data_IF_577668224443
#
_entry.id   IF_577668224443
#
_cell.length_a   1.000
_cell.length_b   1.000
_cell.length_c   1.000
_cell.angle_alpha   90.00
_cell.angle_beta   90.00
_cell.angle_gamma   90.00
#
_symmetry.space_group_name_H-M   'P 1'
#
loop_
_entity.id
_entity.type
_entity.pdbx_description
1 polymer ?
#
# COMPACT_ATOMS: atom_id res chain seq x y z
N UNK A 1 -11.46 20.84 -22.42
CA UNK A 1 -9.73 19.77 -22.25
C UNK A 1 -10.35 18.38 -22.62
N UNK A 2 -8.99 18.20 -23.49
CA UNK A 2 -9.40 16.37 -23.77
C UNK A 2 -8.85 15.56 -22.09
N UNK A 3 -9.84 14.40 -21.73
CA UNK A 3 -9.81 14.11 -20.66
C UNK A 3 -9.65 12.34 -21.01
N UNK A 4 -9.08 11.64 -19.86
CA UNK A 4 -9.08 10.46 -20.27
C UNK A 4 -9.84 10.24 -18.97
N UNK A 5 -11.00 9.57 -19.09
CA UNK A 5 -12.02 9.05 -18.01
C UNK A 5 -11.86 7.89 -17.33
N UNK A 6 -11.76 7.43 -15.86
CA UNK A 6 -12.14 6.35 -15.40
C UNK A 6 -13.50 6.39 -14.32
N UNK A 7 -14.26 5.25 -14.71
CA UNK A 7 -15.34 4.97 -14.26
C UNK A 7 -15.16 3.66 -13.02
N UNK A 8 -15.96 4.25 -11.97
CA UNK A 8 -15.99 2.99 -11.25
C UNK A 8 -16.02 1.40 -11.52
N UNK A 9 -15.27 0.44 -10.70
CA UNK A 9 -15.75 -1.02 -11.16
C UNK A 9 -15.46 -1.86 -9.97
N UNK A 10 -15.25 -2.71 -10.11
CA UNK A 10 -15.02 -3.88 -9.47
C UNK A 10 -14.18 -3.33 -7.77
N UNK A 11 -13.83 -3.65 -6.37
CA UNK A 11 -13.45 -2.72 -5.43
C UNK A 11 -11.76 -2.86 -5.40
N UNK A 12 -11.10 -3.31 -6.56
CA UNK A 12 -9.72 -3.31 -7.23
C UNK A 12 -9.38 -2.16 -8.16
N UNK A 13 -10.10 -2.01 -8.90
CA UNK A 13 -10.46 -1.01 -9.92
C UNK A 13 -10.62 0.72 -8.82
N UNK A 14 -11.48 0.13 -8.11
CA UNK A 14 -12.48 1.56 -7.28
C UNK A 14 -10.72 1.63 -6.13
N UNK A 15 -10.20 0.44 -5.47
CA UNK A 15 -8.98 0.85 -4.59
C UNK A 15 -8.11 1.66 -5.22
N UNK A 16 -7.77 1.26 -6.58
CA UNK A 16 -7.16 1.98 -7.44
C UNK A 16 -6.98 3.12 -8.11
N UNK A 17 -8.12 3.59 -8.06
CA UNK A 17 -8.62 5.07 -8.06
C UNK A 17 -8.57 6.00 -7.12
N UNK A 18 -8.98 5.46 -5.89
CA UNK A 18 -8.56 5.93 -4.68
C UNK A 18 -7.23 6.10 -4.16
N UNK A 19 -5.97 5.14 -5.14
CA UNK A 19 -4.82 4.99 -4.83
C UNK A 19 -4.24 6.45 -6.12
N UNK A 20 -4.49 6.48 -7.03
CA UNK A 20 -4.13 7.72 -8.14
C UNK A 20 -4.32 8.70 -7.78
N UNK A 21 -5.79 9.02 -6.96
CA UNK A 21 -5.98 9.86 -6.26
C UNK A 21 -5.03 10.48 -5.11
N UNK A 22 -4.56 9.98 -4.21
CA UNK A 22 -4.08 9.63 -3.38
C UNK A 22 -2.02 9.81 -3.67
N UNK A 23 -2.24 9.02 -4.88
CA UNK A 23 -0.56 9.43 -5.48
C UNK A 23 -0.28 11.04 -6.10
N UNK A 24 -1.27 11.51 -7.18
CA UNK A 24 -1.93 12.72 -7.16
C UNK A 24 -1.78 13.71 -6.19
N UNK A 25 -2.73 13.75 -5.29
CA UNK A 25 -2.46 14.36 -3.98
C UNK A 25 -0.87 15.14 -3.58
N UNK A 26 -0.20 13.72 -3.42
CA UNK A 26 1.14 14.20 -2.97
C UNK A 26 2.44 14.85 -4.02
N UNK A 27 1.83 14.82 -5.35
CA UNK A 27 2.80 14.97 -6.16
C UNK A 27 2.50 16.70 -6.28
N UNK A 28 3.17 17.27 -8.18
CA UNK A 28 2.94 18.82 -8.16
C UNK A 28 1.41 18.79 -8.76
N UNK A 29 0.91 17.83 -9.24
CA UNK A 29 -0.24 17.76 -9.94
C UNK A 29 -1.29 18.42 -9.02
N UNK A 30 -2.16 19.04 -9.54
CA UNK A 30 -3.17 20.21 -9.14
C UNK A 30 -4.53 19.77 -9.51
N UNK A 31 -5.45 19.86 -8.50
CA UNK A 31 -6.79 19.20 -8.60
C UNK A 31 -7.41 20.42 -9.39
N UNK A 32 -8.66 19.77 -10.62
CA UNK A 32 -9.31 20.08 -11.25
C UNK A 32 -8.44 20.88 -12.34
N UNK A 33 -7.09 21.00 -12.24
CA UNK A 33 -6.79 21.27 -13.74
C UNK A 33 -5.91 20.20 -14.34
N UNK A 34 -5.09 19.02 -13.38
CA UNK A 34 -4.52 18.49 -14.14
C UNK A 34 -5.03 17.06 -13.76
N UNK A 35 -5.82 16.64 -12.96
CA UNK A 35 -7.17 15.78 -12.55
C UNK A 35 -7.91 16.37 -11.60
N UNK A 36 -8.87 15.43 -11.80
CA UNK A 36 -10.52 15.81 -11.25
C UNK A 36 -11.63 14.76 -10.78
N UNK A 37 -13.00 14.93 -10.35
CA UNK A 37 -14.20 14.57 -10.59
C UNK A 37 -14.78 14.57 -11.43
N UNK A 38 -15.39 14.02 -12.64
CA UNK A 38 -16.57 14.55 -13.52
C UNK A 38 -17.68 15.35 -12.35
N UNK A 39 -18.74 16.24 -12.98
CA UNK A 39 -19.46 17.30 -12.50
C UNK A 39 -20.55 16.47 -12.11
N UNK A 40 -21.00 14.78 -12.35
CA UNK A 40 -21.89 14.12 -12.09
C UNK A 40 -21.88 13.50 -11.03
N UNK A 41 -20.58 12.81 -10.62
CA UNK A 41 -19.55 12.71 -9.43
C UNK A 41 -18.67 11.09 -9.86
N UNK A 42 -19.74 10.72 -11.28
CA UNK A 42 -19.45 9.01 -11.66
C UNK A 42 -17.80 8.43 -12.24
N UNK A 43 -17.41 9.35 -13.09
CA UNK A 43 -15.86 9.24 -13.27
C UNK A 43 -15.05 10.02 -12.68
N UNK A 44 -13.74 9.54 -12.55
CA UNK A 44 -12.29 10.16 -11.58
C UNK A 44 -11.96 10.68 -13.42
N UNK A 45 -11.19 11.67 -13.82
CA UNK A 45 -10.62 12.15 -14.91
C UNK A 45 -9.35 12.81 -14.75
N UNK A 46 -8.54 12.17 -15.80
CA UNK A 46 -7.24 13.17 -15.82
C UNK A 46 -6.93 13.86 -17.54
N UNK A 47 -6.34 15.05 -17.10
CA UNK A 47 -6.06 15.52 -18.47
C UNK A 47 -4.75 15.52 -18.91
N UNK A 48 -5.24 15.08 -20.20
CA UNK A 48 -4.57 14.35 -21.41
C UNK A 48 -2.88 14.48 -21.36
N UNK A 49 -2.92 15.49 -21.39
CA UNK A 49 -1.46 16.41 -21.68
C UNK A 49 -0.50 15.96 -20.43
N UNK A 50 -0.95 15.99 -19.41
CA UNK A 50 -0.60 15.65 -17.94
C UNK A 50 -0.08 14.30 -18.03
N UNK A 51 -1.00 13.46 -18.20
CA UNK A 51 -1.58 11.80 -18.12
C UNK A 51 -0.01 11.14 -19.09
N UNK A 52 0.25 11.91 -20.31
CA UNK A 52 1.67 11.60 -20.90
C UNK A 52 2.70 11.86 -21.02
N UNK A 53 2.57 13.22 -19.70
CA UNK A 53 4.15 13.87 -19.57
C UNK A 53 4.40 13.43 -18.17
N UNK A 54 3.45 13.06 -17.23
CA UNK A 54 3.49 12.85 -15.89
C UNK A 54 4.70 11.68 -15.90
N UNK A 55 5.40 11.70 -14.88
CA UNK A 55 6.48 10.53 -14.05
C UNK A 55 5.67 9.39 -13.27
N UNK A 56 4.82 8.62 -13.78
CA UNK A 56 3.69 7.82 -13.00
C UNK A 56 4.63 6.53 -12.02
N UNK A 57 5.67 6.78 -12.32
CA UNK A 57 7.08 6.09 -11.65
C UNK A 57 7.49 6.04 -10.43
N UNK A 58 7.82 7.49 -10.44
CA UNK A 58 8.17 8.39 -9.64
C UNK A 58 7.62 8.74 -8.66
N UNK A 59 6.16 8.84 -8.91
CA UNK A 59 5.27 9.62 -8.17
C UNK A 59 4.35 7.87 -7.50
N UNK A 60 4.27 6.94 -8.28
CA UNK A 60 4.49 6.00 -7.19
C UNK A 60 5.12 5.29 -6.11
N UNK A 61 6.03 5.26 -7.01
CA UNK A 61 7.57 5.02 -5.92
C UNK A 61 7.40 6.29 -4.34
N UNK A 62 7.15 7.68 -4.55
CA UNK A 62 7.32 8.73 -3.48
C UNK A 62 5.88 8.33 -2.94
N UNK A 63 4.97 7.84 -3.08
CA UNK A 63 3.38 7.32 -2.88
C UNK A 63 3.55 6.75 -1.80
N UNK A 64 4.19 5.67 -1.91
CA UNK A 64 4.71 4.19 -1.35
C UNK A 64 5.46 4.47 -0.18
N UNK A 65 6.68 5.30 -0.54
CA UNK A 65 7.15 5.54 0.52
C UNK A 65 6.83 6.49 1.30
N UNK A 66 5.69 7.42 1.06
CA UNK A 66 5.08 8.69 2.33
C UNK A 66 4.28 7.58 3.07
N UNK A 67 3.51 6.42 1.96
CA UNK A 67 2.74 5.96 3.07
C UNK A 67 2.71 5.16 3.72
N UNK A 68 3.94 4.28 3.20
CA UNK A 68 4.23 2.62 4.42
C UNK A 68 5.65 3.31 5.23
N UNK A 69 6.07 4.14 4.59
CA UNK A 69 7.74 4.10 5.05
C UNK A 69 8.02 4.03 6.54
N UNK A 70 6.98 4.92 7.25
CA UNK A 70 7.30 4.65 8.72
C UNK A 70 7.12 3.57 9.21
N UNK A 71 6.61 2.80 8.60
CA UNK A 71 6.31 1.13 9.17
C UNK A 71 7.26 0.50 8.47
N UNK A 72 8.18 0.45 8.23
CA UNK A 72 9.40 -0.05 7.30
C UNK A 72 10.42 -0.50 8.43
N UNK A 73 10.78 -1.52 8.35
CA UNK A 73 12.17 -1.79 8.68
C UNK A 73 13.42 -0.50 8.87
N UNK A 74 13.41 -0.47 7.73
CA UNK A 74 14.34 1.12 7.47
C UNK A 74 14.02 1.86 8.37
N UNK A 75 12.76 2.65 8.88
CA UNK A 75 12.50 3.25 9.98
C UNK A 75 13.63 3.03 11.09
N UNK A 76 12.90 1.79 11.78
CA UNK A 76 13.40 1.36 12.69
C UNK A 76 14.77 1.00 13.17
N UNK A 77 15.49 1.19 11.95
CA UNK A 77 16.99 1.28 11.80
C UNK A 77 17.24 2.40 11.75
N UNK A 78 16.85 3.88 11.69
CA UNK A 78 16.68 4.79 11.68
C UNK A 78 16.74 5.74 12.89
N UNK A 79 15.80 4.96 13.37
CA UNK A 79 15.30 5.38 15.06
C UNK A 79 16.23 4.42 16.08
N UNK A 80 16.98 3.40 15.78
CA UNK A 80 17.71 2.69 16.31
C UNK A 80 19.04 3.24 16.63
N UNK A 81 19.49 3.66 15.47
CA UNK A 81 20.91 4.67 15.53
C UNK A 81 20.91 6.12 15.78
N UNK A 82 19.41 6.97 15.76
CA UNK A 82 19.32 7.93 16.73
C UNK A 82 19.37 7.78 18.17
N UNK A 83 18.80 6.52 18.57
CA UNK A 83 18.67 6.64 20.56
C UNK A 83 20.15 5.95 20.52
N UNK A 84 20.81 5.41 20.10
CA UNK A 84 22.26 4.94 20.13
C UNK A 84 23.33 6.61 20.42
N UNK A 85 22.93 7.21 19.23
CA UNK A 85 23.80 8.46 19.11
C UNK A 85 23.13 9.39 19.95
N UNK A 86 22.19 9.48 20.58
CA UNK A 86 21.77 10.43 21.87
C UNK A 86 22.14 10.16 22.88
N UNK A 87 22.40 8.57 23.46
CA UNK A 87 23.05 7.94 24.60
C UNK A 87 24.52 8.02 24.53
N UNK A 88 24.78 8.36 23.05
CA UNK A 88 26.24 8.15 23.23
C UNK A 88 26.99 9.83 23.30
N UNK A 89 26.04 10.68 22.75
CA UNK A 89 26.42 12.38 23.36
C UNK A 89 25.91 12.60 24.57
N UNK A 90 25.11 12.12 25.52
CA UNK A 90 24.64 12.43 26.94
C UNK A 90 26.39 10.93 27.66
N UNK A 91 26.58 10.92 26.96
CA UNK A 91 27.46 9.82 28.43
C UNK A 91 26.88 8.85 28.89
N UNK A 92 25.38 8.01 28.77
CA UNK A 92 24.84 7.36 28.94
C UNK A 92 25.03 5.90 28.15
N UNK A 93 25.75 5.89 27.44
CA UNK A 93 25.89 5.09 26.46
C UNK A 93 26.81 3.56 26.91
N UNK A 94 26.17 2.32 27.09
CA UNK A 94 26.89 1.45 27.61
C UNK A 94 26.54 0.25 26.92
N UNK A 95 27.68 -0.99 26.55
CA UNK A 95 27.33 -2.32 25.94
C UNK A 95 26.16 -3.43 26.81
N UNK A 96 24.96 -2.65 27.13
CA UNK A 96 24.32 -3.60 28.17
C UNK A 96 23.44 -4.61 26.69
N UNK A 97 22.40 -5.27 26.94
CA UNK A 97 21.67 -6.37 25.94
C UNK A 97 21.24 -5.41 24.95
N UNK A 98 20.49 -4.51 25.27
CA UNK A 98 19.67 -3.17 24.52
C UNK A 98 20.42 -2.74 23.47
N UNK A 99 21.63 -2.12 23.73
CA UNK A 99 22.39 -1.49 22.70
C UNK A 99 23.26 -2.42 22.09
N UNK A 100 23.34 -3.73 22.50
CA UNK A 100 24.32 -4.79 21.36
C UNK A 100 23.03 -5.45 20.47
N UNK A 101 22.05 -5.22 20.99
CA UNK A 101 20.50 -5.51 20.48
C UNK A 101 20.25 -4.63 19.27
N UNK A 102 20.35 -3.81 19.40
CA UNK A 102 20.08 -2.48 18.71
C UNK A 102 21.34 -2.75 17.53
N UNK A 103 22.56 -2.59 17.81
CA UNK A 103 23.56 -2.98 16.84
C UNK A 103 24.01 -4.19 16.14
N UNK A 104 23.56 -4.90 16.78
CA UNK A 104 23.05 -6.40 15.63
C UNK A 104 21.95 -6.21 14.79
N UNK A 105 20.77 -5.36 15.04
CA UNK A 105 19.39 -5.44 14.65
C UNK A 105 20.20 -4.03 13.28
N UNK A 106 20.95 -2.82 13.42
CA UNK A 106 20.95 -2.18 12.23
C UNK A 106 21.98 -3.15 11.18
N UNK A 107 22.86 -3.89 11.86
CA UNK A 107 23.71 -4.30 10.96
C UNK A 107 23.18 -5.97 10.28
N UNK A 108 22.22 -6.35 10.69
CA UNK A 108 21.80 -7.52 9.90
C UNK A 108 20.66 -7.37 9.13
N UNK A 109 20.12 -6.13 9.22
CA UNK A 109 19.07 -5.44 8.38
C UNK A 109 19.66 -4.55 7.34
N UNK A 110 20.48 -3.87 7.56
CA UNK A 110 21.09 -3.32 6.66
C UNK A 110 21.92 -4.58 5.47
N UNK A 111 22.88 -5.15 5.90
CA UNK A 111 23.26 -5.95 5.22
C UNK A 111 22.68 -7.34 4.93
N UNK A 112 21.07 -7.13 4.79
CA UNK A 112 20.13 -8.31 4.19
C UNK A 112 20.50 -7.97 3.12
N UNK A 113 20.01 -9.37 2.45
CA UNK A 113 20.33 -9.50 0.63
C UNK A 113 19.63 -8.63 -0.06
N UNK A 114 18.02 -8.24 0.53
CA UNK A 114 17.41 -7.28 -0.05
C UNK A 114 18.18 -6.28 -0.31
N UNK A 115 18.81 -5.59 0.87
CA UNK A 115 19.22 -4.14 1.28
C UNK A 115 20.63 -4.07 0.33
N UNK A 116 21.24 -5.06 0.52
CA UNK A 116 22.14 -5.09 -0.27
C UNK A 116 22.44 -5.02 -1.83
N UNK A 117 21.14 -6.09 -2.45
CA UNK A 117 21.03 -5.59 -3.76
C UNK A 117 20.01 -4.29 -4.37
N UNK A 118 19.74 -3.49 -3.54
CA UNK A 118 19.13 -2.15 -3.40
C UNK A 118 20.18 -1.04 -3.39
N UNK A 119 21.22 -1.63 -2.53
CA UNK A 119 22.42 -0.75 -2.25
C UNK A 119 23.28 -0.68 -3.72
N UNK A 120 23.64 -2.02 -4.67
CA UNK A 120 24.11 -2.33 -5.95
C UNK A 120 23.69 -1.45 -6.90
N UNK A 121 22.20 -1.01 -6.49
CA UNK A 121 21.56 -0.62 -7.73
C UNK A 121 21.82 1.04 -7.97
N UNK A 122 22.21 1.55 -6.61
CA UNK A 122 21.98 2.98 -6.28
C UNK A 122 23.66 3.54 -5.91
N UNK A 123 24.19 2.84 -6.00
CA UNK A 123 25.72 2.89 -5.29
C UNK A 123 26.30 4.23 -6.66
N UNK A 124 26.01 4.01 -7.57
CA UNK A 124 26.79 5.60 -8.43
C UNK A 124 26.13 6.37 -8.30
N UNK A 125 24.87 6.30 -8.24
CA UNK A 125 23.85 7.65 -7.84
C UNK A 125 23.73 8.10 -6.39
N UNK A 126 24.37 7.72 -5.54
CA UNK A 126 24.48 8.47 -4.49
C UNK A 126 25.54 8.99 -3.95
N UNK A 127 25.91 9.88 -2.97
CA UNK A 127 26.94 10.47 -2.11
C UNK A 127 27.32 9.08 -1.06
N UNK A 128 29.44 9.50 -0.91
CA UNK A 128 29.25 8.12 -0.26
C UNK A 128 28.86 6.57 -0.07
N UNK A 129 29.17 6.09 -1.08
CA UNK A 129 28.74 4.63 -1.46
C UNK A 129 29.64 3.76 0.02
N UNK A 130 31.10 4.36 -0.01
CA UNK A 130 31.76 3.80 0.69
C UNK A 130 31.87 3.47 2.75
N UNK A 131 30.81 4.45 3.11
CA UNK A 131 29.85 4.20 3.70
C UNK A 131 29.42 3.04 4.55
N UNK A 132 28.43 2.68 3.25
CA UNK A 132 27.84 1.53 3.71
C UNK A 132 28.97 0.18 2.99
N UNK A 133 29.95 0.38 2.19
CA UNK A 133 30.98 -0.93 1.97
C UNK A 133 31.80 -0.97 3.48
N UNK A 134 31.84 0.07 3.97
CA UNK A 134 32.53 -0.14 5.67
C UNK A 134 31.83 -0.83 6.23
N UNK A 135 30.42 -0.87 6.48
CA UNK A 135 29.77 -1.37 7.47
C UNK A 135 29.46 -3.12 6.92
N UNK A 136 29.33 -3.36 5.62
CA UNK A 136 29.50 -4.70 4.66
C UNK A 136 31.32 -5.63 5.84
N UNK A 137 32.41 -4.47 5.36
CA UNK A 137 33.33 -5.02 5.49
C UNK A 137 33.75 -5.08 7.11
N UNK A 138 33.03 -4.46 8.26
CA UNK A 138 33.54 -4.09 9.91
C UNK A 138 31.74 -3.88 9.87
N UNK A 139 31.47 -4.72 10.43
CA UNK A 139 29.77 -4.61 11.53
C UNK A 139 30.30 -3.61 12.58
N UNK A 140 29.33 -2.76 12.95
CA UNK A 140 28.88 -2.45 14.19
C UNK A 140 28.84 -3.07 15.51
N UNK A 141 30.20 -2.08 16.20
CA UNK A 141 30.25 -3.81 17.47
C UNK A 141 30.32 -2.83 18.51
N UNK A 142 29.72 -3.44 20.11
CA UNK A 142 29.75 -2.64 21.14
C UNK A 142 31.77 -2.83 21.77
N UNK A 143 32.12 -3.23 20.73
CA UNK A 143 33.64 -3.05 21.48
C UNK A 143 34.57 -1.97 20.97
N UNK A 144 34.38 -1.16 19.96
CA UNK A 144 34.34 -0.23 19.30
C UNK A 144 34.56 1.20 20.09
N UNK A 145 35.69 1.83 19.81
CA UNK A 145 35.76 2.69 21.06
C UNK A 145 34.37 3.91 20.91
N UNK A 146 34.39 4.76 21.83
CA UNK A 146 33.35 5.54 21.87
C UNK A 146 33.02 6.23 20.81
N UNK A 147 33.67 7.10 20.59
CA UNK A 147 34.43 8.31 18.83
C UNK A 147 34.44 7.39 18.32
N UNK A 148 34.35 6.96 17.70
CA UNK A 148 34.37 5.32 16.60
C UNK A 148 32.89 5.05 16.51
N UNK A 149 32.45 4.39 17.46
CA UNK A 149 31.12 4.05 17.64
C UNK A 149 29.85 5.29 16.89
N UNK A 150 30.26 6.30 17.66
CA UNK A 150 29.63 7.22 17.76
C UNK A 150 29.93 8.43 16.09
N UNK A 151 31.33 8.32 15.56
CA UNK A 151 31.61 8.35 13.96
C UNK A 151 30.69 7.85 13.00
N UNK A 152 30.80 6.20 13.17
CA UNK A 152 30.34 5.69 12.31
C UNK A 152 28.60 5.62 12.44
N UNK A 153 28.23 6.15 13.76
CA UNK A 153 26.61 5.42 13.80
C UNK A 153 26.47 7.14 12.70
N UNK A 154 27.04 8.36 13.23
CA UNK A 154 26.59 9.43 12.18
C UNK A 154 26.69 9.51 11.07
N UNK A 155 28.02 8.99 10.78
CA UNK A 155 27.99 8.62 8.65
C UNK A 155 26.80 7.66 8.20
N UNK A 156 26.85 6.39 8.91
CA UNK A 156 25.58 5.70 8.68
C UNK A 156 24.32 6.30 8.81
N UNK A 157 23.68 7.24 9.65
CA UNK A 157 22.78 8.32 9.63
C UNK A 157 22.33 9.17 8.37
N UNK A 158 23.66 9.89 8.12
CA UNK A 158 23.99 10.84 7.06
C UNK A 158 23.67 9.84 5.50
N UNK A 159 24.51 8.90 5.43
CA UNK A 159 24.09 8.15 4.49
C UNK A 159 22.75 7.59 4.04
N UNK A 160 22.25 7.01 5.30
CA UNK A 160 20.51 6.22 5.02
C UNK A 160 19.63 7.62 4.37
N UNK A 161 19.53 8.67 5.36
CA UNK A 161 18.58 9.71 5.13
C UNK A 161 18.87 10.73 3.47
N UNK A 162 19.51 9.89 3.11
CA UNK A 162 20.08 10.59 1.47
C UNK A 162 18.51 10.01 0.73
N UNK A 163 18.17 10.98 -0.18
CA UNK A 163 16.54 10.83 -1.19
C UNK A 163 16.64 9.35 -1.81
N UNK A 164 17.09 9.00 -2.23
CA UNK A 164 17.32 7.55 -3.37
C UNK A 164 18.08 6.28 -2.23
N UNK A 165 18.76 6.98 -1.02
CA UNK A 165 19.06 5.97 0.10
C UNK A 165 17.47 5.44 0.55
N UNK A 166 16.71 6.67 1.24
CA UNK A 166 15.53 6.13 1.90
C UNK A 166 13.98 5.54 0.97
N UNK A 167 14.21 6.22 -0.50
CA UNK A 167 13.15 5.61 -0.84
C UNK A 167 13.48 4.24 -1.24
N UNK A 168 14.96 4.23 -1.74
CA UNK A 168 15.19 2.56 -2.13
C UNK A 168 15.14 1.67 -1.14
N UNK A 169 15.75 1.71 0.04
CA UNK A 169 15.66 1.13 1.62
C UNK A 169 14.60 0.95 2.25
N UNK A 170 13.30 1.83 1.93
CA UNK A 170 12.11 2.03 2.16
C UNK A 170 11.08 0.62 1.00
N UNK A 171 11.26 1.27 0.20
CA UNK A 171 10.84 0.35 -1.21
C UNK A 171 11.08 -1.27 -1.00
N UNK A 172 12.30 -1.73 -0.38
CA UNK A 172 12.60 -2.82 -0.69
C UNK A 172 11.98 -3.62 0.67
N UNK A 173 11.46 -3.08 1.54
CA UNK A 173 10.44 -3.31 3.02
C UNK A 173 9.07 -3.32 2.41
N UNK A 174 8.73 -2.34 1.61
CA UNK A 174 7.41 -2.03 1.22
C UNK A 174 6.59 -2.97 -0.04
N UNK A 175 7.64 -3.45 -0.82
CA UNK A 175 7.01 -4.49 -1.55
C UNK A 175 7.08 -5.75 -1.45
N UNK A 176 7.54 -6.59 0.22
CA UNK A 176 7.57 -7.78 0.48
C UNK A 176 6.07 -7.79 1.45
N UNK A 177 6.30 -6.91 2.06
CA UNK A 177 5.70 -6.54 3.40
C UNK A 177 3.63 -6.34 3.20
N UNK A 178 4.00 -4.81 2.28
CA UNK A 178 2.05 -4.49 1.74
C UNK A 178 2.27 -4.74 0.69
N UNK A 179 2.90 -4.29 -0.74
CA UNK A 179 2.32 -4.80 -2.16
C UNK A 179 2.00 -5.77 -2.40
N UNK A 180 2.99 -7.03 -2.27
CA UNK A 180 2.79 -8.22 -2.38
C UNK A 180 1.78 -8.71 -1.39
N UNK A 181 0.94 -8.01 -0.87
CA UNK A 181 -0.19 -8.85 -0.06
C UNK A 181 -1.26 -8.86 -1.66
N UNK A 182 -1.62 -7.58 -2.35
CA UNK A 182 -2.53 -7.26 -3.29
C UNK A 182 -2.15 -7.97 -4.64
N UNK A 183 -0.74 -8.39 -4.73
CA UNK A 183 0.03 -8.68 -6.15
C UNK A 183 1.19 -9.31 -5.90
N UNK A 184 1.25 -10.18 -6.99
CA UNK A 184 2.61 -10.93 -7.05
C UNK A 184 3.13 -11.46 -8.48
N UNK A 185 3.85 -12.09 -9.13
CA UNK A 185 4.19 -12.85 -10.05
C UNK A 185 4.83 -11.73 -11.27
N UNK A 186 4.90 -10.40 -10.92
CA UNK A 186 5.17 -9.83 -12.18
C UNK A 186 6.19 -8.15 -11.46
N UNK A 187 6.62 -7.86 -12.47
CA UNK A 187 7.96 -6.47 -12.07
C UNK A 187 8.39 -6.84 -11.43
N UNK A 188 8.90 -6.35 -10.16
CA UNK A 188 10.04 -6.45 -9.17
C UNK A 188 9.53 -7.54 -8.04
N UNK A 189 8.35 -8.54 -8.08
CA UNK A 189 8.06 -9.28 -7.27
C UNK A 189 8.31 -10.67 -8.09
N UNK A 190 8.27 -10.86 -9.16
CA UNK A 190 8.83 -11.51 -10.52
C UNK A 190 10.55 -12.25 -9.80
N UNK A 191 10.57 -12.98 -8.95
CA UNK A 191 11.62 -13.73 -8.48
C UNK A 191 12.77 -13.44 -9.39
N UNK A 192 12.64 -13.53 -10.97
CA UNK A 192 13.77 -13.53 -11.74
C UNK A 192 14.43 -11.87 -12.05
N UNK A 193 13.31 -11.00 -11.13
CA UNK A 193 14.21 -9.48 -11.13
C UNK A 193 14.65 -9.11 -10.18
N UNK A 194 15.02 -9.86 -8.92
CA UNK A 194 14.92 -9.76 -7.45
C UNK A 194 16.13 -8.61 -7.37
N UNK A 195 17.00 -8.76 -8.34
CA UNK A 195 18.33 -8.21 -7.97
C UNK A 195 18.57 -6.82 -9.74
N UNK A 196 17.07 -6.65 -10.17
CA UNK A 196 17.29 -5.47 -10.86
C UNK A 196 16.69 -3.90 -10.34
N UNK A 197 16.59 -2.99 -11.14
CA UNK A 197 16.19 -1.45 -10.51
C UNK A 197 15.01 -1.82 -10.95
N UNK A 198 14.04 -1.62 -9.70
CA UNK A 198 12.56 -1.71 -9.04
C UNK A 198 11.87 -0.59 -10.42
N UNK A 199 12.43 1.02 -9.85
CA UNK A 199 11.57 1.52 -10.82
C UNK A 199 12.13 1.25 -12.63
N UNK A 200 12.80 0.96 -12.90
CA UNK A 200 13.40 0.64 -14.63
C UNK A 200 12.04 -0.46 -14.84
N UNK A 201 11.97 -1.58 -13.93
CA UNK A 201 10.83 -2.38 -14.06
C UNK A 201 9.39 -1.91 -14.08
N UNK A 202 9.55 -1.16 -13.09
CA UNK A 202 8.06 -0.77 -13.09
C UNK A 202 7.33 0.35 -14.05
N UNK A 203 8.37 1.17 -14.42
CA UNK A 203 8.53 1.87 -15.62
C UNK A 203 8.22 1.24 -17.13
N UNK A 204 8.92 -0.02 -17.24
CA UNK A 204 8.37 -1.07 -18.38
C UNK A 204 7.09 -1.88 -18.35
N UNK A 205 7.19 -2.08 -16.85
CA UNK A 205 5.97 -3.27 -17.12
C UNK A 205 4.51 -2.91 -16.91
N UNK A 206 4.40 -1.31 -16.01
CA UNK A 206 2.97 -0.70 -15.91
C UNK A 206 3.03 0.52 -16.63
N UNK A 207 4.01 1.62 -16.73
CA UNK A 207 3.85 3.29 -17.18
C UNK A 207 4.41 3.20 -18.80
N UNK A 208 4.83 2.79 -19.63
CA UNK A 208 4.93 2.03 -20.95
C UNK A 208 3.71 1.65 -21.02
N UNK A 209 3.63 0.72 -21.17
CA UNK A 209 2.13 -0.06 -21.84
C UNK A 209 0.75 0.97 -21.38
N UNK A 210 0.51 1.79 -20.14
CA UNK A 210 -0.09 2.52 -19.86
C UNK A 210 -0.19 4.15 -20.84
N UNK A 211 0.73 4.51 -20.90
CA UNK A 211 1.30 5.60 -21.66
C UNK A 211 0.87 5.44 -23.26
N UNK A 212 1.40 4.82 -24.03
CA UNK A 212 1.10 3.75 -25.35
C UNK A 212 -0.25 3.43 -25.73
N UNK A 213 -1.18 3.15 -24.44
CA UNK A 213 -2.78 3.15 -24.30
C UNK A 213 -3.13 3.88 -24.65
N UNK A 214 -2.96 4.92 -24.08
CA UNK A 214 -3.36 6.52 -23.86
C UNK A 214 -3.36 7.43 -25.22
N UNK A 215 -2.05 6.81 -26.07
CA UNK A 215 -1.78 7.67 -27.16
C UNK A 215 -2.63 7.05 -28.20
N UNK A 216 -3.25 5.88 -28.28
CA UNK A 216 -3.75 5.04 -29.29
C UNK A 216 -5.28 5.17 -29.26
N UNK A 217 -6.30 4.96 -30.63
CA UNK A 217 -7.42 4.72 -30.47
C UNK A 217 -7.47 3.02 -30.98
N UNK A 218 -8.85 3.24 -29.93
CA UNK A 218 -9.10 1.52 -30.11
C UNK A 218 -10.65 1.64 -30.21
N UNK A 219 -11.19 2.27 -31.05
CA UNK A 219 -12.30 2.09 -31.68
C UNK A 219 -12.51 0.80 -32.27
N UNK A 220 -11.48 0.23 -33.05
CA UNK A 220 -11.60 -0.74 -34.03
C UNK A 220 -10.99 -2.10 -33.34
N UNK A 221 -10.49 -2.28 -31.51
CA UNK A 221 -9.96 -3.27 -31.54
C UNK A 221 -11.30 -4.19 -30.98
N UNK A 222 -10.73 -5.27 -30.79
CA UNK A 222 -11.71 -6.65 -30.87
C UNK A 222 -11.40 -7.05 -29.45
N UNK A 223 -10.56 -7.15 -28.44
CA UNK A 223 -10.47 -7.68 -27.23
C UNK A 223 -10.93 -6.59 -26.07
N UNK A 224 -11.54 -7.14 -25.46
CA UNK A 224 -12.24 -6.14 -23.97
C UNK A 224 -11.59 -6.35 -23.21
N UNK A 225 -11.71 -5.17 -22.03
CA UNK A 225 -10.86 -5.39 -20.85
C UNK A 225 -12.25 -5.72 -19.57
N UNK A 226 -11.85 -7.04 -19.47
CA UNK A 226 -12.60 -8.00 -18.23
C UNK A 226 -13.26 -6.72 -17.42
N UNK A 227 -12.12 -5.82 -16.69
CA UNK A 227 -12.81 -4.42 -16.59
C UNK A 227 -13.66 -3.57 -16.26
N UNK A 228 -13.01 -3.23 -17.43
CA UNK A 228 -13.82 -1.73 -17.98
C UNK A 228 -14.35 -1.69 -19.36
N UNK A 229 -14.31 -2.99 -19.98
CA UNK A 229 -14.81 -3.06 -21.20
C UNK A 229 -14.53 -2.08 -22.33
N UNK A 230 -13.56 -1.57 -22.26
CA UNK A 230 -13.02 -0.62 -23.10
C UNK A 230 -12.35 -1.61 -23.88
N UNK A 231 -12.12 -1.17 -25.35
CA UNK A 231 -11.51 -2.27 -26.41
C UNK A 231 -10.08 -2.17 -26.31
N UNK A 232 -9.03 -2.98 -26.33
CA UNK A 232 -7.82 -3.03 -26.78
C UNK A 232 -7.40 -4.22 -27.44
N UNK A 233 -5.60 -3.72 -28.07
CA UNK A 233 -4.77 -4.87 -28.79
C UNK A 233 -4.89 -5.85 -28.21
N UNK A 234 -4.93 -7.12 -28.48
CA UNK A 234 -4.66 -8.44 -28.25
C UNK A 234 -2.64 -8.29 -27.70
N UNK A 235 -1.93 -7.15 -27.82
CA UNK A 235 -0.89 -7.81 -27.35
C UNK A 235 -0.71 -6.89 -26.05
N UNK A 236 -1.76 -5.86 -25.86
CA UNK A 236 -1.77 -4.76 -24.76
C UNK A 236 -2.39 -5.81 -23.73
N UNK A 237 -3.02 -6.78 -23.70
CA UNK A 237 -3.56 -7.67 -22.62
C UNK A 237 -2.89 -8.01 -21.67
N UNK A 238 -3.40 -7.95 -20.20
CA UNK A 238 -2.80 -8.15 -19.05
C UNK A 238 -3.57 -9.08 -18.29
N UNK A 239 -3.28 -10.63 -18.03
CA UNK A 239 -4.19 -11.71 -17.38
C UNK A 239 -3.80 -10.91 -16.13
N UNK A 240 -5.59 -10.81 -15.35
CA UNK A 240 -5.49 -10.26 -13.67
C UNK A 240 -4.82 -11.56 -13.35
N UNK A 241 -4.26 -12.59 -13.49
CA UNK A 241 -3.75 -13.59 -12.60
C UNK A 241 -2.45 -12.84 -11.47
N UNK A 242 -1.57 -11.81 -12.05
CA UNK A 242 -1.01 -11.11 -10.92
C UNK A 242 -1.78 -10.55 -9.64
N UNK A 243 -2.57 -9.75 -9.79
CA UNK A 243 -3.40 -10.12 -8.33
C UNK A 243 -3.51 -11.29 -7.42
N UNK A 244 -3.79 -11.15 -6.28
CA UNK A 244 -3.73 -12.04 -5.63
C UNK A 244 -5.26 -12.88 -5.72
N UNK A 245 -5.41 -13.88 -5.17
CA UNK A 245 -6.64 -14.66 -4.93
C UNK A 245 -7.62 -13.99 -6.22
N UNK A 246 -7.35 -13.23 -7.30
CA UNK A 246 -8.44 -12.94 -8.33
C UNK A 246 -8.83 -13.74 -9.23
N UNK A 247 -7.51 -14.69 -9.96
CA UNK A 247 -7.35 -15.65 -10.72
C UNK A 247 -6.75 -16.39 -10.75
N UNK A 248 -6.78 -17.72 -10.96
CA UNK A 248 -5.43 -18.92 -11.45
C UNK A 248 -4.64 -18.64 -12.30
N UNK A 249 -3.63 -19.52 -12.63
CA UNK A 249 -2.79 -19.64 -13.85
C UNK A 249 -3.35 -19.84 -14.89
N UNK A 250 -4.04 -18.71 -15.55
CA UNK A 250 -4.34 -18.86 -16.92
C UNK A 250 -4.13 -19.13 -18.14
N UNK A 251 -2.46 -19.43 -17.94
CA UNK A 251 -1.87 -20.30 -19.06
C UNK A 251 -1.77 -21.28 -18.68
N UNK A 252 -2.11 -22.43 -17.80
CA UNK A 252 -2.19 -23.94 -17.53
C UNK A 252 -3.41 -24.11 -17.18
N UNK A 253 -4.36 -23.45 -16.22
CA UNK A 253 -5.75 -23.54 -15.98
C UNK A 253 -6.49 -23.11 -16.51
N UNK A 254 -7.40 -23.54 -17.69
CA UNK A 254 -8.18 -23.16 -19.07
C UNK A 254 -9.90 -23.23 -18.44
N UNK A 255 -9.74 -24.69 -17.54
CA UNK A 255 -11.34 -25.55 -17.33
C UNK A 255 -12.05 -24.62 -16.78
N UNK A 256 -12.00 -23.70 -15.68
CA UNK A 256 -12.79 -22.92 -15.23
C UNK A 256 -13.44 -21.93 -16.46
N UNK A 257 -12.86 -21.81 -17.49
CA UNK A 257 -13.48 -20.92 -18.86
C UNK A 257 -14.56 -21.56 -19.28
N UNK A 258 -15.12 -20.54 -20.15
CA UNK A 258 -16.17 -21.15 -20.81
C UNK A 258 -15.91 -21.60 -22.42
N UNK A 259 -15.93 -22.77 -22.54
CA UNK A 259 -15.03 -23.54 -23.59
C UNK A 259 -13.73 -23.38 -23.62
N UNK A 260 -13.42 -23.25 -21.91
CA UNK A 260 -11.40 -23.16 -22.17
C UNK A 260 -10.86 -22.29 -22.64
N UNK A 261 -11.65 -21.16 -22.84
CA UNK A 261 -11.16 -19.88 -23.61
C UNK A 261 -11.11 -18.74 -22.86
N UNK A 262 -10.19 -18.49 -22.45
CA UNK A 262 -9.71 -17.60 -21.16
C UNK A 262 -10.00 -16.15 -21.65
N UNK A 263 -11.03 -15.48 -20.99
CA UNK A 263 -11.22 -13.50 -21.31
C UNK A 263 -10.82 -13.12 -20.19
N UNK A 264 -10.12 -13.47 -18.70
CA UNK A 264 -10.07 -12.71 -17.89
C UNK A 264 -8.82 -11.59 -18.39
N UNK A 265 -8.79 -10.95 -19.08
CA UNK A 265 -7.83 -9.94 -19.56
C UNK A 265 -8.26 -8.23 -18.97
N UNK A 266 -6.82 -7.35 -18.63
CA UNK A 266 -7.15 -6.45 -18.08
C UNK A 266 -6.53 -5.47 -19.47
N UNK A 267 -6.97 -4.24 -19.95
CA UNK A 267 -6.03 -2.99 -19.89
C UNK A 267 -4.98 -2.42 -19.34
N UNK A 268 -4.19 -1.78 -20.28
CA UNK A 268 -2.89 -1.13 -19.60
C UNK A 268 -3.48 0.28 -18.27
N UNK A 269 -4.95 0.46 -18.76
CA UNK A 269 -4.75 1.46 -17.94
C UNK A 269 -5.87 0.94 -16.39
N UNK A 270 -6.46 -0.29 -16.32
CA UNK A 270 -7.25 -1.05 -15.27
C UNK A 270 -6.11 -1.77 -14.92
N UNK A 271 -4.67 -2.16 -15.21
CA UNK A 271 -3.83 -2.75 -14.99
C UNK A 271 -3.01 -2.04 -14.02
N UNK A 272 -2.25 -0.27 -14.98
CA UNK A 272 -1.90 0.23 -13.46
C UNK A 272 -2.93 1.10 -11.91
N UNK A 273 -4.11 0.88 -12.62
CA UNK A 273 -5.06 1.00 -11.82
C UNK A 273 -4.96 -0.54 -10.36
N UNK A 274 -4.53 -1.23 -10.97
CA UNK A 274 -4.66 -2.73 -9.88
C UNK A 274 -3.05 -2.69 -8.72
N UNK A 275 -2.53 -2.19 -9.69
CA UNK A 275 -1.08 -1.95 -9.49
C UNK A 275 -1.33 -1.03 -8.15
N UNK A 276 -2.05 -0.30 -8.02
CA UNK A 276 -1.59 1.34 -6.96
C UNK A 276 -3.27 0.78 -5.90
N UNK A 277 -3.68 -0.32 -5.98
CA UNK A 277 -4.73 -1.03 -5.36
C UNK A 277 -3.98 -1.00 -3.59
N UNK A 278 -2.94 -1.29 -3.27
CA UNK A 278 -2.05 -1.45 -1.90
C UNK A 278 -2.53 0.57 -1.25
N UNK A 279 -2.28 1.20 -2.35
CA UNK A 279 -2.83 2.83 -1.71
C UNK A 279 -4.05 3.07 -1.67
N UNK A 280 -5.00 2.14 -2.37
CA UNK A 280 -6.31 2.74 -2.03
C UNK A 280 -6.54 2.15 -0.81
N UNK A 281 -5.83 0.85 0.02
CA UNK A 281 -6.58 0.55 1.67
C UNK A 281 -5.97 1.26 2.58
N UNK A 282 -6.51 1.71 3.38
CA UNK A 282 -6.10 2.13 4.77
C UNK A 282 -5.34 1.02 5.71
N UNK A 283 -4.32 1.67 5.85
CA UNK A 283 -3.72 0.28 6.85
C UNK A 283 -3.51 1.15 8.16
N UNK A 284 -4.51 -0.37 8.95
CA UNK A 284 -5.08 0.27 10.02
C UNK A 284 -4.22 -1.38 11.44
N UNK A 285 -3.24 -0.91 11.69
CA UNK A 285 -2.79 -2.25 12.24
C UNK A 285 -2.01 -2.95 11.26
N UNK A 286 -1.87 -3.83 11.34
CA UNK A 286 -1.85 -5.12 10.73
C UNK A 286 -2.75 -5.78 9.83
N UNK A 287 -3.92 -4.67 9.56
CA UNK A 287 -5.01 -4.78 8.47
C UNK A 287 -5.41 -3.81 7.44
N UNK A 288 -5.60 -3.95 6.53
CA UNK A 288 -5.77 -3.51 5.80
C UNK A 288 -7.72 -3.65 5.34
N UNK A 289 -7.68 -2.07 5.50
CA UNK A 289 -9.06 -1.79 5.65
C UNK A 289 -9.55 -1.00 4.00
N UNK A 290 -10.96 -1.32 3.50
CA UNK A 290 -11.28 -0.50 2.11
C UNK A 290 -12.72 -0.30 2.34
N UNK A 291 -13.59 0.54 2.29
CA UNK A 291 -15.00 0.67 2.49
C UNK A 291 -15.81 0.97 0.43
N UNK A 292 -15.70 0.14 0.19
CA UNK A 292 -16.17 0.07 -1.09
C UNK A 292 -17.88 0.45 -1.18
N UNK A 293 -18.11 1.24 -1.90
CA UNK A 293 -19.15 2.42 -2.29
C UNK A 293 -19.18 2.28 -3.78
N UNK A 294 -20.67 1.67 -4.36
CA UNK A 294 -20.85 2.04 -5.90
C UNK A 294 -21.91 3.52 -5.85
N UNK A 295 -21.62 4.20 -5.25
CA UNK A 295 -22.89 5.59 -5.21
C UNK A 295 -22.41 6.16 -6.37
N UNK A 296 -21.09 6.88 -6.37
CA UNK A 296 -20.17 7.48 -6.80
C UNK A 296 -18.35 8.21 -6.51
N UNK A 297 -17.89 8.62 -7.18
CA UNK A 297 -16.40 8.44 -7.37
C UNK A 297 -16.13 9.08 -5.86
N UNK A 298 -16.23 9.85 -5.87
CA UNK A 298 -16.61 11.30 -4.70
C UNK A 298 -16.40 10.36 -3.47
N UNK A 299 -17.55 10.02 -3.14
CA UNK A 299 -17.95 9.15 -2.13
C UNK A 299 -17.16 8.01 -1.74
N UNK A 300 -16.53 7.31 -2.51
CA UNK A 300 -15.77 6.53 -2.73
C UNK A 300 -14.16 6.87 -2.43
N UNK A 301 -13.71 8.13 -3.30
CA UNK A 301 -12.78 8.51 -2.27
C UNK A 301 -12.45 8.98 -0.96
N UNK A 302 -14.08 10.37 -0.96
CA UNK A 302 -13.96 10.66 0.36
C UNK A 302 -14.06 9.34 1.83
N UNK A 303 -14.21 8.33 1.53
CA UNK A 303 -14.50 7.06 2.65
C UNK A 303 -13.31 6.09 2.78
N UNK A 304 -12.18 6.94 1.94
CA UNK A 304 -10.72 6.23 1.77
C UNK A 304 -9.67 7.33 2.08
N UNK A 305 -10.01 8.15 2.38
CA UNK A 305 -8.92 9.23 2.16
C UNK A 305 -8.18 8.47 3.83
N UNK A 306 -6.26 9.24 3.62
CA UNK A 306 -5.82 9.01 4.09
C UNK A 306 -5.63 9.89 5.39
N UNK A 307 -6.57 11.02 5.71
CA UNK A 307 -6.97 12.24 6.66
C UNK A 307 -8.13 12.08 7.37
N UNK A 308 -9.07 10.99 7.19
CA UNK A 308 -10.10 10.60 8.05
C UNK A 308 -10.13 10.46 9.36
N UNK A 309 -11.26 10.39 9.81
CA UNK A 309 -11.24 10.19 11.15
C UNK A 309 -11.29 8.87 11.43
N UNK A 310 -11.19 7.79 10.36
CA UNK A 310 -10.24 6.44 10.63
C UNK A 310 -8.98 6.42 11.33
N UNK A 311 -8.22 7.32 10.02
CA UNK A 311 -6.73 8.08 10.57
C UNK A 311 -6.53 8.47 11.54
N UNK A 312 -6.74 9.30 11.90
CA UNK A 312 -7.04 10.36 13.46
C UNK A 312 -7.00 9.31 14.55
N UNK A 313 -7.81 8.01 14.15
CA UNK A 313 -8.30 7.51 15.60
C UNK A 313 -7.54 6.31 15.30
N UNK A 314 -6.77 6.00 14.50
CA UNK A 314 -5.43 4.88 14.11
C UNK A 314 -4.83 4.21 15.26
N UNK A 315 -4.64 5.03 15.81
CA UNK A 315 -3.46 4.98 17.03
C UNK A 315 -4.11 3.76 18.04
N UNK A 316 -3.62 2.99 18.59
CA UNK A 316 -4.02 2.31 19.54
C UNK A 316 -3.66 3.14 20.63
N UNK A 317 -4.76 3.08 21.77
CA UNK A 317 -4.40 3.68 22.63
C UNK A 317 -3.48 3.04 24.18
N UNK A 318 -2.63 3.32 24.68
CA UNK A 318 -1.98 2.97 26.06
C UNK A 318 -2.97 1.48 26.80
N UNK A 319 -2.86 0.89 27.12
CA UNK A 319 -3.15 -0.04 27.30
C UNK A 319 -4.37 -0.80 26.95
N UNK A 320 -5.31 -0.05 26.10
CA UNK A 320 -5.94 -0.79 24.99
C UNK A 320 -5.30 -1.76 24.64
N UNK A 321 -6.80 -2.88 24.27
CA UNK A 321 -6.25 -4.50 23.64
C UNK A 321 -6.69 -4.65 22.06
N UNK A 322 -5.82 -4.94 21.61
CA UNK A 322 -5.83 -5.00 20.19
C UNK A 322 -7.43 -5.12 19.31
N UNK A 323 -8.10 -6.18 19.86
CA UNK A 323 -9.47 -6.47 19.42
C UNK A 323 -10.17 -4.93 19.84
N UNK A 324 -9.96 -4.88 21.21
CA UNK A 324 -11.19 -3.61 21.58
C UNK A 324 -10.92 -2.31 20.68
N UNK A 325 -9.53 -1.84 20.18
CA UNK A 325 -9.09 -0.72 19.20
C UNK A 325 -9.31 -1.45 17.97
N UNK A 326 -9.63 -2.59 17.19
CA UNK A 326 -9.94 -2.52 16.19
C UNK A 326 -11.29 -2.69 15.77
N UNK A 327 -12.37 -3.11 17.36
CA UNK A 327 -14.05 -2.69 17.06
C UNK A 327 -14.17 -1.13 17.42
N UNK A 328 -13.26 -0.61 17.67
CA UNK A 328 -13.20 1.29 18.15
C UNK A 328 -13.32 1.50 16.55
N UNK A 329 -12.50 1.12 16.12
CA UNK A 329 -12.31 1.66 14.53
C UNK A 329 -12.91 1.01 13.48
N UNK A 330 -13.80 0.13 13.68
CA UNK A 330 -15.15 -0.52 12.78
C UNK A 330 -16.25 0.34 13.53
N UNK A 331 -16.22 0.40 14.25
CA UNK A 331 -17.44 1.68 15.03
C UNK A 331 -17.61 3.25 14.63
N UNK A 332 -15.78 3.79 14.13
CA UNK A 332 -15.94 5.24 13.59
C UNK A 332 -16.40 4.35 12.02
N UNK A 333 -15.97 3.39 11.18
CA UNK A 333 -16.32 3.52 10.31
C UNK A 333 -17.91 2.95 10.15
N UNK A 334 -18.44 2.54 10.88
CA UNK A 334 -19.88 2.36 10.89
C UNK A 334 -20.91 3.61 11.33
N UNK A 335 -20.13 4.41 12.13
CA UNK A 335 -20.96 5.63 12.10
C UNK A 335 -20.95 6.68 11.27
N UNK A 336 -18.83 7.01 10.25
CA UNK A 336 -19.34 7.84 9.31
C UNK A 336 -20.30 7.55 8.23
N UNK A 337 -20.78 5.83 8.35
CA UNK A 337 -21.64 5.43 7.02
C UNK A 337 -23.05 5.56 7.08
N UNK A 338 -23.29 5.50 8.37
CA UNK A 338 -24.74 5.42 8.49
C UNK A 338 -25.64 6.66 8.03
N UNK A 339 -24.77 7.63 7.92
CA UNK A 339 -25.14 9.17 7.44
C UNK A 339 -25.45 8.95 5.70
N UNK A 340 -24.82 8.33 5.54
CA UNK A 340 -24.71 7.72 3.65
C UNK A 340 -26.20 7.21 3.02
N UNK A 341 -26.75 6.50 4.10
CA UNK A 341 -28.23 5.23 3.69
C UNK A 341 -27.67 4.10 2.21
N UNK A 342 -26.72 3.92 1.91
CA UNK A 342 -26.23 3.08 0.67
C UNK A 342 -25.61 1.77 1.06
N UNK A 343 -25.82 0.70 0.40
CA UNK A 343 -25.30 -0.62 0.74
C UNK A 343 -23.78 -0.59 0.80
N UNK A 344 -22.62 -1.10 1.80
CA UNK A 344 -20.92 -0.76 2.00
C UNK A 344 -21.17 -2.07 1.31
N UNK A 345 -19.46 -2.35 0.95
CA UNK A 345 -18.99 -3.21 1.20
C UNK A 345 -17.42 -2.69 1.81
N UNK A 346 -17.30 -3.57 3.13
CA UNK A 346 -16.09 -3.81 3.90
C UNK A 346 -15.54 -4.92 3.15
N UNK A 347 -14.03 -4.17 2.85
CA UNK A 347 -12.96 -5.27 2.63
C UNK A 347 -11.66 -5.02 3.49
N UNK A 348 -11.70 -6.51 4.10
CA UNK A 348 -10.07 -6.26 4.98
C UNK A 348 -9.04 -7.33 4.74
N UNK A 349 -8.15 -7.27 4.98
CA UNK A 349 -7.10 -7.95 4.31
C UNK A 349 -5.94 -7.76 5.62
N UNK A 350 -5.39 -8.86 5.93
CA UNK A 350 -4.24 -8.77 6.98
C UNK A 350 -3.05 -8.61 6.27
N UNK A 351 -2.04 -8.38 6.59
CA UNK A 351 -0.74 -8.01 6.12
C UNK A 351 0.64 -9.17 6.54
N UNK A 352 -0.28 -10.26 6.74
CA UNK A 352 0.39 -12.02 6.63
C UNK A 352 0.18 -12.66 5.37
N UNK A 353 0.81 -13.79 4.87
CA UNK A 353 0.83 -14.21 3.47
C UNK A 353 -0.34 -14.93 3.52
N UNK A 354 -0.50 -15.63 4.41
CA UNK A 354 -1.89 -16.60 4.56
C UNK A 354 -2.95 -16.12 4.60
N UNK A 355 -3.23 -14.26 4.84
CA UNK A 355 -4.40 -13.65 5.06
C UNK A 355 -5.11 -13.80 3.55
N UNK A 356 -6.31 -14.11 4.08
CA UNK A 356 -6.97 -13.32 2.36
C UNK A 356 -7.75 -12.33 2.34
N UNK A 357 -8.63 -12.32 1.67
CA UNK A 357 -9.62 -10.76 1.77
C UNK A 357 -10.44 -11.61 2.17
N UNK A 358 -11.40 -10.85 3.30
CA UNK A 358 -12.66 -10.83 4.03
C UNK A 358 -13.85 -9.88 3.18
N UNK A 359 -14.91 -9.82 3.06
CA UNK A 359 -16.15 -9.19 2.71
C UNK A 359 -16.90 -9.34 3.22
N UNK A 360 -17.74 -8.17 4.07
CA UNK A 360 -18.44 -7.88 4.02
C UNK A 360 -19.66 -6.83 3.60
N UNK A 361 -20.70 -7.28 3.57
CA UNK A 361 -21.76 -6.64 3.15
C UNK A 361 -22.79 -6.05 4.25
N UNK A 362 -22.78 -4.73 3.85
CA UNK A 362 -23.85 -4.42 5.52
C UNK A 362 -25.01 -3.53 4.46
N UNK A 363 -25.61 -3.73 4.56
CA UNK A 363 -27.00 -3.67 3.72
C UNK A 363 -27.69 -2.17 4.38
N UNK A 364 -28.12 -1.57 3.61
CA UNK A 364 -28.89 -0.38 3.98
C UNK A 364 -29.98 0.00 5.27
N UNK A 365 -30.66 -1.30 5.50
CA UNK A 365 -31.26 -1.77 6.81
C UNK A 365 -30.60 -1.78 7.68
N UNK A 366 -29.80 -2.72 7.87
CA UNK A 366 -28.99 -2.34 8.84
C UNK A 366 -28.07 -1.63 9.66
N UNK A 367 -27.57 -0.78 8.48
CA UNK A 367 -27.14 0.64 8.63
C UNK A 367 -28.30 1.88 9.07
N UNK A 368 -29.34 1.39 8.62
CA UNK A 368 -30.29 2.35 9.98
C UNK A 368 -30.84 1.84 11.19
N UNK A 369 -30.47 0.61 11.47
CA UNK A 369 -30.33 -0.12 12.52
C UNK A 369 -29.06 0.46 13.74
N UNK A 370 -28.38 0.30 13.02
CA UNK A 370 -27.10 1.09 13.36
C UNK A 370 -27.06 2.69 14.30
N UNK A 371 -28.01 3.22 13.19
CA UNK A 371 -28.33 4.41 13.45
C UNK A 371 -28.71 4.58 14.45
N UNK A 372 -29.60 3.99 14.93
CA UNK A 372 -30.67 3.96 16.48
C UNK A 372 -29.77 4.06 17.27
N UNK A 373 -29.89 5.09 17.96
CA UNK A 373 -29.04 5.41 19.82
C UNK A 373 -29.08 4.47 20.79
N UNK A 374 -29.68 4.08 20.84
CA UNK A 374 -29.45 2.64 21.62
C UNK A 374 -28.44 1.27 21.19
N UNK A 375 -28.58 0.90 19.80
CA UNK A 375 -28.12 0.14 19.63
C UNK A 375 -26.26 0.93 18.99
N UNK A 376 -26.12 1.96 18.65
CA UNK A 376 -25.00 2.71 19.08
C UNK A 376 -24.46 3.12 20.40
N UNK A 377 -25.18 2.66 21.15
CA UNK A 377 -24.72 2.86 23.17
C UNK A 377 -24.22 1.27 22.89
N UNK A 378 -25.16 0.21 22.39
CA UNK A 378 -24.48 -1.27 22.94
C UNK A 378 -23.23 -1.23 22.15
N UNK A 379 -23.09 -1.12 20.64
CA UNK A 379 -22.25 -1.12 19.79
C UNK A 379 -21.10 -0.31 20.77
N UNK A 380 -20.85 0.21 20.98
CA UNK A 380 -19.61 0.84 21.85
C UNK A 380 -19.33 0.83 23.13
N UNK A 381 -20.23 -0.20 23.79
CA UNK A 381 -19.83 -1.28 25.11
C UNK A 381 -19.60 -2.69 24.44
N UNK A 382 -19.59 -2.67 22.97
CA UNK A 382 -18.91 -4.24 22.55
C UNK A 382 -17.93 -3.54 22.12
N UNK A 383 -17.76 -2.10 21.67
CA UNK A 383 -16.05 -1.95 21.05
C UNK A 383 -14.95 -1.94 22.59
N UNK A 384 -15.32 -1.34 23.84
CA UNK A 384 -14.80 -1.70 24.81
C UNK A 384 -14.46 -3.55 25.29
N UNK A 385 -15.24 -4.38 24.77
CA UNK A 385 -15.06 -5.86 25.29
C UNK A 385 -15.81 -6.44 24.13
N UNK A 386 -15.10 -6.66 23.33
CA UNK A 386 -15.85 -7.44 21.67
C UNK A 386 -15.39 -8.58 21.87
N UNK A 387 -15.07 -9.27 22.57
CA UNK A 387 -14.87 -10.45 23.06
C UNK A 387 -16.11 -11.55 23.58
N UNK A 388 -17.26 -11.70 22.97
CA UNK A 388 -18.26 -12.49 23.48
C UNK A 388 -18.59 -13.86 23.69
N UNK A 389 -18.59 -14.25 25.29
CA UNK A 389 -19.04 -15.70 25.22
C UNK A 389 -20.02 -16.46 24.68
N UNK A 390 -20.55 -17.10 23.76
CA UNK A 390 -21.35 -17.88 23.14
C UNK A 390 -21.77 -19.22 23.09
N UNK A 391 -22.40 -19.58 24.15
CA UNK A 391 -22.41 -21.27 24.67
C UNK A 391 -20.99 -21.40 25.33
N UNK A 392 -20.25 -22.37 24.43
CA UNK A 392 -18.64 -22.50 24.77
C UNK A 392 -17.83 -22.00 24.47
N UNK A 393 -17.98 -20.70 23.17
CA UNK A 393 -17.37 -20.09 22.18
C UNK A 393 -16.96 -18.89 22.47
N UNK A 394 -15.51 -18.35 22.59
CA UNK A 394 -15.04 -16.70 22.55
C UNK A 394 -15.67 -16.67 21.18
N UNK A 395 -16.23 -15.25 20.60
CA UNK A 395 -16.50 -14.93 19.39
C UNK A 395 -15.76 -13.48 19.42
N UNK A 396 -14.92 -12.91 18.36
CA UNK A 396 -14.86 -11.10 18.33
C UNK A 396 -15.92 -11.29 17.60
N UNK A 397 -16.88 -10.61 17.80
CA UNK A 397 -17.93 -9.69 17.09
C UNK A 397 -17.74 -9.02 16.07
N UNK A 398 -16.05 -8.61 15.75
CA UNK A 398 -15.71 -7.43 14.80
C UNK A 398 -14.88 -8.45 13.91
N UNK A 399 -14.55 -9.56 13.77
CA UNK A 399 -13.26 -10.03 13.29
C UNK A 399 -14.32 -11.74 12.56
N UNK A 400 -14.79 -11.79 13.36
CA UNK A 400 -15.42 -13.18 13.05
C UNK A 400 -16.87 -13.35 11.81
N UNK A 401 -16.97 -12.18 10.38
CA UNK A 401 -18.08 -11.69 10.03
C UNK A 401 -17.68 -12.94 9.05
#
# INVERSE_FOLDING_TARGET
MDRFEILSGDFLKNAGIVGIKYLLDISDAIENRDYGISEDNQAFWIEKEFALNADWTDMYFQASVRYFGESTVYQTVLEKIQINLKKLEEETWKPDKTEKEDLKFINDKLLSNSYQAGFENIKNKISHPEIYNKLKKEKLKDKMSLNELEGRLRELYDFLIQPLCRETFCMKSIVYNYINRFWDGKCFLLRANAKKDMKELFEKEFVIPLKQFWSKDHSKSKELCIECANPMDSKEKVSIAFMKEMADDLARKKSAFWNCKVDAFLCPVCTFLYALSPLGFQLIGDKFLFVNTNKNVKELIGNNRKNSRIEQEKEKQDNEKYPAWFARIMNTVLSEKTRELGNIQIILRGTKAEDRYLFSIIHKDVLKILNDNKIRYFLNRLGKHPITKIGSEYINVYETV
#
